data_IF_299753815348
#
_entry.id   IF_299753815348
#
_cell.length_a   1.000
_cell.length_b   1.000
_cell.length_c   1.000
_cell.angle_alpha   90.00
_cell.angle_beta   90.00
_cell.angle_gamma   90.00
#
_symmetry.space_group_name_H-M   'P 1'
#
loop_
_entity.id
_entity.type
_entity.pdbx_description
1 polymer ?
#
# COMPACT_ATOMS: atom_id res chain seq x y z
N UNK A 1 -17.17 -16.28 37.24
CA UNK A 1 -18.10 -15.41 36.98
C UNK A 1 -17.45 -13.96 36.72
N UNK A 2 -16.71 -13.51 38.08
CA UNK A 2 -15.92 -12.21 38.45
C UNK A 2 -14.79 -12.22 37.27
N UNK A 3 -13.87 -13.19 37.10
CA UNK A 3 -12.76 -13.09 36.09
C UNK A 3 -13.12 -12.56 34.92
N UNK A 4 -13.69 -13.24 34.55
CA UNK A 4 -14.68 -12.64 32.71
C UNK A 4 -15.16 -11.11 32.82
N UNK A 5 -15.24 -10.87 34.01
CA UNK A 5 -15.87 -9.41 33.78
C UNK A 5 -14.63 -8.61 33.74
N UNK A 6 -13.88 -8.79 34.40
CA UNK A 6 -11.98 -8.11 34.59
C UNK A 6 -11.20 -8.22 32.53
N UNK A 7 -11.69 -9.17 33.12
CA UNK A 7 -10.90 -9.99 31.49
C UNK A 7 -10.95 -8.88 29.87
N UNK A 8 -12.55 -9.27 29.67
CA UNK A 8 -13.22 -8.44 28.85
C UNK A 8 -12.78 -7.11 28.13
N UNK A 9 -12.89 -5.68 29.73
CA UNK A 9 -12.41 -4.68 29.19
C UNK A 9 -10.52 -4.38 29.08
N UNK A 10 -10.14 -5.26 30.37
CA UNK A 10 -8.38 -5.57 29.65
C UNK A 10 -7.89 -5.66 28.54
N UNK A 11 -8.40 -6.95 27.79
CA UNK A 11 -8.32 -6.93 26.46
C UNK A 11 -8.87 -6.14 25.30
N UNK A 12 -10.18 -5.41 25.70
CA UNK A 12 -10.25 -4.76 24.80
C UNK A 12 -9.69 -3.45 24.72
N UNK A 13 -9.41 -2.65 26.12
CA UNK A 13 -7.80 -1.63 26.32
C UNK A 13 -6.68 -1.89 25.60
N UNK A 14 -6.08 -3.40 25.74
CA UNK A 14 -5.06 -3.92 24.83
C UNK A 14 -5.11 -4.16 23.33
N UNK A 15 -6.31 -3.89 22.79
CA UNK A 15 -6.41 -3.87 21.76
C UNK A 15 -6.80 -2.52 21.18
N UNK A 16 -7.07 -1.82 21.56
CA UNK A 16 -7.22 -0.55 21.04
C UNK A 16 -6.15 0.34 21.24
N UNK A 17 -5.31 0.07 22.73
CA UNK A 17 -3.75 0.17 22.18
C UNK A 17 -2.99 0.50 20.76
N UNK A 18 -2.94 -1.58 20.38
CA UNK A 18 -2.63 -1.75 19.33
C UNK A 18 -2.20 -1.05 18.19
N UNK A 19 -4.34 -1.02 17.83
CA UNK A 19 -4.89 -0.10 16.60
C UNK A 19 -4.52 1.35 16.79
N UNK A 20 -4.33 2.30 18.10
CA UNK A 20 -3.57 3.43 17.99
C UNK A 20 -2.19 3.41 17.74
N UNK A 21 -1.29 2.33 17.92
CA UNK A 21 0.11 2.28 18.02
C UNK A 21 0.34 2.04 16.10
N UNK A 22 -0.40 1.11 15.64
CA UNK A 22 -0.57 0.78 13.81
C UNK A 22 -0.70 2.14 13.23
N UNK A 23 -2.48 2.89 13.68
CA UNK A 23 -2.94 3.70 12.73
C UNK A 23 -1.78 5.41 13.02
N UNK A 24 -1.12 5.28 13.82
CA UNK A 24 0.04 6.43 14.26
C UNK A 24 1.30 6.20 13.56
N UNK A 25 1.88 4.53 13.27
CA UNK A 25 2.85 4.48 12.36
C UNK A 25 2.61 4.21 10.79
N UNK A 26 1.23 4.11 10.96
CA UNK A 26 0.76 4.31 9.27
C UNK A 26 0.35 5.97 9.13
N UNK A 27 0.01 6.85 9.77
CA UNK A 27 -0.04 7.55 9.97
C UNK A 27 1.28 9.36 9.36
N UNK A 28 2.29 8.27 10.03
CA UNK A 28 3.40 9.01 9.86
C UNK A 28 4.28 8.41 8.65
N UNK A 29 3.67 7.41 7.74
CA UNK A 29 4.31 6.93 6.73
C UNK A 29 3.01 8.04 5.77
N UNK A 30 2.65 8.80 5.66
CA UNK A 30 1.31 9.22 4.62
C UNK A 30 1.84 10.14 4.22
N UNK A 31 2.70 10.71 4.08
CA UNK A 31 4.19 11.86 3.62
C UNK A 31 4.60 11.08 2.59
N UNK A 32 5.42 10.04 3.16
CA UNK A 32 6.31 8.99 2.60
C UNK A 32 5.29 8.56 1.21
N UNK A 33 4.30 7.98 1.36
CA UNK A 33 3.32 7.40 0.81
C UNK A 33 2.96 8.49 0.05
N UNK A 34 2.65 9.47 0.25
CA UNK A 34 2.32 10.50 -0.84
C UNK A 34 3.79 10.89 -2.42
N UNK A 35 4.76 10.85 -1.77
CA UNK A 35 6.28 10.95 -1.98
C UNK A 35 6.29 9.81 -3.04
N UNK A 36 6.09 8.44 -2.60
CA UNK A 36 6.33 7.19 -3.65
C UNK A 36 4.95 7.55 -4.26
N UNK A 37 3.90 7.94 -3.98
CA UNK A 37 2.64 7.75 -5.47
C UNK A 37 3.27 8.82 -6.43
N UNK A 38 3.66 10.03 -5.85
CA UNK A 38 4.21 10.57 -7.08
C UNK A 38 5.15 9.89 -8.01
N UNK A 39 5.91 9.61 -7.47
CA UNK A 39 7.16 9.13 -8.08
C UNK A 39 6.84 7.90 -8.88
N UNK A 40 6.08 6.84 -8.28
CA UNK A 40 5.41 5.37 -8.97
C UNK A 40 4.72 5.86 -10.08
N UNK A 41 3.86 7.44 -10.22
CA UNK A 41 3.42 7.70 -11.24
C UNK A 41 3.95 7.97 -12.39
N UNK A 42 4.97 8.77 -11.90
CA UNK A 42 5.87 9.32 -12.75
C UNK A 42 7.03 8.37 -13.20
N UNK A 43 7.40 7.33 -12.86
CA UNK A 43 7.82 5.83 -13.49
C UNK A 43 6.95 5.17 -14.34
N UNK A 44 5.76 5.29 -14.10
CA UNK A 44 5.10 4.31 -14.55
C UNK A 44 4.30 4.95 -16.03
N UNK A 45 4.40 6.34 -15.70
CA UNK A 45 3.88 6.96 -17.23
C UNK A 45 5.25 7.22 -18.06
N UNK A 46 6.38 7.35 -17.58
CA UNK A 46 8.04 7.20 -18.01
C UNK A 46 7.98 5.67 -18.95
N UNK A 47 7.43 4.73 -17.91
CA UNK A 47 7.57 3.32 -18.78
C UNK A 47 6.58 3.01 -20.07
N UNK A 48 5.75 3.50 -19.86
CA UNK A 48 4.10 3.84 -20.85
C UNK A 48 4.80 4.01 -22.56
N UNK A 49 5.92 5.15 -22.21
CA UNK A 49 6.43 5.38 -23.61
C UNK A 49 7.82 4.90 -24.26
N UNK A 50 8.38 3.50 -22.91
CA UNK A 50 9.25 3.07 -23.47
C UNK A 50 8.43 1.60 -24.35
N UNK A 51 9.07 1.46 -25.52
CA UNK A 51 8.42 0.15 -26.57
C UNK A 51 8.71 -1.06 -25.96
N UNK A 52 9.14 -1.65 -24.62
CA UNK A 52 9.50 -2.86 -24.25
C UNK A 52 8.79 -2.91 -23.08
N UNK A 53 7.75 -2.29 -22.38
CA UNK A 53 6.91 -2.21 -21.24
C UNK A 53 5.75 -1.41 -21.06
N UNK A 54 4.88 -2.20 -21.46
CA UNK A 54 3.52 -2.10 -22.18
C UNK A 54 2.49 -2.64 -21.19
N UNK A 55 2.49 -1.49 -20.15
CA UNK A 55 1.39 -1.50 -18.57
C UNK A 55 0.32 -0.34 -19.45
N UNK A 56 -0.70 -1.44 -19.22
CA UNK A 56 -2.09 0.09 -19.13
C UNK A 56 -2.05 0.44 -17.35
N UNK A 57 -1.99 1.76 -17.78
CA UNK A 57 -2.55 3.03 -16.82
C UNK A 57 -3.64 3.09 -16.59
N UNK A 58 -4.33 2.25 -15.56
CA UNK A 58 -5.59 2.35 -14.56
C UNK A 58 -5.45 2.58 -13.08
N UNK A 59 -7.07 2.92 -12.29
CA UNK A 59 -6.73 3.24 -11.05
C UNK A 59 -6.34 2.61 -9.97
N UNK A 60 -5.88 0.73 -10.47
CA UNK A 60 -5.31 -0.62 -9.91
C UNK A 60 -3.96 0.12 -9.90
N UNK A 61 -3.35 -0.31 -11.36
CA UNK A 61 -1.93 0.23 -11.20
C UNK A 61 -1.13 1.38 -10.87
N UNK A 62 -2.04 2.14 -10.96
CA UNK A 62 -1.72 3.46 -10.25
C UNK A 62 -1.70 3.72 -8.51
N UNK A 63 -2.73 3.01 -7.97
CA UNK A 63 -2.66 2.16 -6.37
C UNK A 63 -2.03 1.22 -6.03
N UNK A 64 -1.76 0.37 -6.69
CA UNK A 64 -0.51 -0.75 -6.35
C UNK A 64 0.67 0.12 -6.54
N UNK A 65 1.31 1.10 -7.24
CA UNK A 65 2.42 1.71 -7.58
C UNK A 65 2.83 2.66 -6.39
N UNK A 66 1.36 3.49 -6.13
CA UNK A 66 1.18 4.28 -5.08
C UNK A 66 1.52 3.56 -3.72
N UNK A 67 0.73 2.69 -3.31
CA UNK A 67 0.76 2.26 -1.85
C UNK A 67 2.57 1.39 -1.67
N UNK A 68 2.60 0.94 -2.68
CA UNK A 68 3.57 -0.01 -3.08
C UNK A 68 5.09 1.06 -3.29
N UNK A 69 5.24 1.95 -3.82
CA UNK A 69 6.29 2.79 -4.04
C UNK A 69 7.10 1.96 -5.20
N UNK A 70 8.33 1.92 -5.51
CA UNK A 70 9.11 1.13 -6.26
C UNK A 70 9.00 -0.75 -5.93
N UNK A 71 8.84 -1.00 -5.18
CA UNK A 71 8.09 -2.68 -5.24
C UNK A 71 7.25 -2.55 -5.88
N UNK A 72 6.26 -1.89 -5.57
CA UNK A 72 4.93 -1.58 -6.07
C UNK A 72 4.89 -1.20 -7.66
N UNK A 73 5.30 -0.63 -8.74
CA UNK A 73 5.85 -0.95 -9.69
C UNK A 73 6.46 -1.93 -10.35
N UNK A 74 7.65 -2.43 -9.90
CA UNK A 74 8.17 -3.61 -10.01
C UNK A 74 7.11 -4.85 -10.08
N UNK A 75 6.30 -4.86 -9.31
CA UNK A 75 4.95 -5.81 -9.38
C UNK A 75 4.07 -5.60 -10.44
N UNK A 76 3.62 -4.71 -10.97
CA UNK A 76 3.08 -3.99 -12.14
C UNK A 76 3.59 -4.28 -13.29
N UNK A 77 4.76 -4.03 -13.31
CA UNK A 77 5.56 -4.61 -14.53
C UNK A 77 5.61 -6.04 -14.60
N UNK A 78 5.73 -6.66 -13.88
CA UNK A 78 5.52 -8.24 -13.36
C UNK A 78 4.39 -8.65 -13.86
N UNK A 79 3.62 -8.34 -13.30
CA UNK A 79 2.18 -8.74 -13.63
C UNK A 79 1.81 -8.37 -15.19
N UNK A 80 2.01 -7.46 -15.90
CA UNK A 80 1.96 -6.58 -17.13
C UNK A 80 2.66 -7.51 -18.06
N UNK A 81 3.74 -8.17 -18.16
CA UNK A 81 4.68 -8.78 -18.63
C UNK A 81 4.24 -9.99 -18.62
N UNK A 82 3.91 -10.77 -17.83
CA UNK A 82 2.89 -12.01 -17.46
C UNK A 82 1.63 -12.07 -18.36
N UNK A 83 1.01 -10.83 -18.55
CA UNK A 83 0.03 -10.80 -19.49
C UNK A 83 -1.32 -11.07 -18.56
N UNK A 84 -1.30 -11.41 -17.10
CA UNK A 84 -2.00 -11.73 -15.69
C UNK A 84 -3.03 -10.48 -15.65
N UNK A 85 -2.50 -8.94 -15.42
CA UNK A 85 -2.66 -7.79 -15.21
C UNK A 85 -1.87 -6.51 -15.82
N UNK A 86 -2.89 -5.54 -16.46
CA UNK A 86 -2.29 -4.18 -16.26
C UNK A 86 -1.67 -4.11 -18.04
#
# INVERSE_FOLDING_TARGET
MVELLFLGPILTFLFAIALVIVAWKLGKGIFWLLINSVLGMAVLIILNYLPFVNVTINIWSILIAALGGIPGIILVILLSQFGIAF
#
